data_IF_323314669484
#
_entry.id   IF_323314669484
#
_cell.length_a   1.000
_cell.length_b   1.000
_cell.length_c   1.000
_cell.angle_alpha   90.00
_cell.angle_beta   90.00
_cell.angle_gamma   90.00
#
_symmetry.space_group_name_H-M   'P 1'
#
loop_
_entity.id
_entity.type
_entity.pdbx_description
1 polymer ?
#
# COMPACT_ATOMS: atom_id res chain seq x y z
N UNK A 1 -26.10 -2.27 -11.92
CA UNK A 1 -25.10 -3.08 -11.44
C UNK A 1 -23.92 -2.01 -12.12
N UNK A 2 -23.17 -1.02 -10.56
CA UNK A 2 -22.33 -0.53 -11.55
C UNK A 2 -20.91 -1.41 -11.59
N UNK A 3 -20.41 -1.72 -12.79
CA UNK A 3 -19.23 -1.91 -13.07
C UNK A 3 -18.15 -1.09 -13.00
N UNK A 4 -17.68 -0.94 -11.67
CA UNK A 4 -16.48 -0.18 -11.20
C UNK A 4 -15.12 -0.30 -11.93
N UNK A 5 -14.93 0.27 -13.43
CA UNK A 5 -14.07 -0.25 -13.66
C UNK A 5 -12.96 0.07 -13.01
N UNK A 6 -12.41 -0.66 -12.24
CA UNK A 6 -11.10 -0.91 -11.09
C UNK A 6 -9.74 -0.36 -12.24
N UNK A 7 -9.17 0.19 -11.50
CA UNK A 7 -7.76 1.19 -12.13
C UNK A 7 -6.68 0.66 -11.18
N UNK A 8 -5.23 0.77 -11.49
CA UNK A 8 -4.31 0.75 -11.08
C UNK A 8 -3.44 1.91 -10.76
N UNK A 9 -3.19 2.25 -9.23
CA UNK A 9 -3.18 3.13 -8.33
C UNK A 9 -1.71 3.04 -8.04
N UNK A 10 -0.74 3.70 -8.13
CA UNK A 10 0.72 3.55 -7.69
C UNK A 10 0.64 4.63 -6.65
N UNK A 11 1.55 4.21 -5.57
CA UNK A 11 1.82 5.18 -4.05
C UNK A 11 3.52 5.09 -4.45
N UNK A 12 3.61 6.63 -4.74
CA UNK A 12 5.01 7.04 -4.86
C UNK A 12 5.52 7.54 -3.92
N UNK A 13 6.28 7.72 -3.60
CA UNK A 13 7.26 8.63 -1.81
C UNK A 13 7.39 10.10 -3.20
N UNK A 14 6.78 11.25 -2.80
CA UNK A 14 7.09 12.50 -3.39
C UNK A 14 8.38 13.19 -2.52
N UNK A 15 8.10 13.03 -1.38
CA UNK A 15 9.00 13.54 -0.33
C UNK A 15 10.31 13.19 -0.39
N UNK A 16 11.13 13.96 -0.10
CA UNK A 16 12.68 13.51 -0.30
C UNK A 16 13.11 12.76 1.12
N UNK A 17 14.15 11.33 1.00
CA UNK A 17 14.86 10.40 2.38
C UNK A 17 14.76 11.29 3.18
N UNK A 18 15.29 12.70 3.22
CA UNK A 18 15.68 13.39 4.35
C UNK A 18 14.87 13.90 4.77
N UNK A 19 13.33 14.21 4.66
CA UNK A 19 12.04 14.31 5.16
C UNK A 19 12.03 14.10 6.61
N UNK A 20 11.64 15.12 7.78
CA UNK A 20 11.47 14.81 8.99
C UNK A 20 10.15 14.10 8.51
N UNK A 21 9.38 14.12 8.20
CA UNK A 21 7.94 13.44 7.79
C UNK A 21 7.88 12.12 8.07
N UNK A 22 9.15 11.44 7.88
CA UNK A 22 9.54 10.06 7.55
C UNK A 22 10.42 9.26 9.10
N UNK A 23 10.52 10.23 9.69
CA UNK A 23 10.67 9.98 11.18
C UNK A 23 9.58 9.74 12.27
N UNK A 24 8.67 10.51 11.35
CA UNK A 24 7.00 9.83 11.81
C UNK A 24 6.37 8.31 11.52
N UNK A 25 6.84 7.94 10.59
CA UNK A 25 6.13 7.10 9.82
C UNK A 25 7.15 6.00 8.64
N UNK A 26 6.97 5.06 8.68
CA UNK A 26 8.02 3.87 8.17
C UNK A 26 7.87 4.18 6.84
N UNK A 27 9.10 4.02 5.94
CA UNK A 27 8.95 4.09 4.47
C UNK A 27 8.80 2.74 4.21
N UNK A 28 7.65 2.91 3.28
CA UNK A 28 7.40 1.30 2.62
C UNK A 28 7.63 1.09 1.33
N UNK A 29 8.17 2.08 0.66
CA UNK A 29 8.10 2.48 -0.51
C UNK A 29 7.29 2.23 -1.78
N UNK A 30 7.39 2.55 -2.71
CA UNK A 30 6.64 2.49 -3.82
C UNK A 30 5.74 1.10 -3.34
N UNK A 31 4.50 1.62 -3.97
CA UNK A 31 3.18 0.66 -3.42
C UNK A 31 2.46 0.52 -4.62
N UNK A 32 1.90 -0.50 -5.51
CA UNK A 32 0.75 -0.58 -6.67
C UNK A 32 -0.22 -1.11 -6.01
N UNK A 33 -1.69 -0.20 -5.67
CA UNK A 33 -3.02 -0.94 -5.63
C UNK A 33 -4.05 -1.11 -6.40
N UNK A 34 -4.52 -2.06 -6.67
CA UNK A 34 -5.98 -2.10 -7.74
C UNK A 34 -7.29 -1.20 -6.65
N UNK A 35 -7.55 -0.12 -7.68
CA UNK A 35 -9.00 0.35 -6.64
C UNK A 35 -9.41 1.00 -7.67
N UNK A 36 -10.85 1.42 -7.17
CA UNK A 36 -11.60 2.23 -8.07
C UNK A 36 -11.23 3.59 -8.06
N UNK A 37 -10.71 4.19 -7.46
CA UNK A 37 -10.30 5.62 -7.38
C UNK A 37 -9.42 5.91 -5.98
N UNK A 38 -8.52 6.82 -6.49
CA UNK A 38 -7.76 7.64 -5.79
C UNK A 38 -7.50 7.34 -4.42
N UNK A 39 -8.78 7.57 -3.48
CA UNK A 39 -9.18 7.42 -2.16
C UNK A 39 -9.08 6.15 -1.98
N UNK A 40 -10.05 5.54 -2.66
CA UNK A 40 -9.81 3.73 -2.29
C UNK A 40 -8.22 3.41 -2.18
N UNK A 41 -7.79 3.83 -3.24
CA UNK A 41 -6.65 3.57 -3.17
C UNK A 41 -5.52 3.72 -2.25
N UNK A 42 -5.97 5.08 -1.42
CA UNK A 42 -4.98 5.02 -0.28
C UNK A 42 -5.61 4.18 0.92
N UNK A 43 -7.01 4.10 1.12
CA UNK A 43 -7.27 3.35 2.09
C UNK A 43 -6.92 1.60 1.96
N UNK A 44 -6.49 1.32 0.87
CA UNK A 44 -6.00 0.17 0.59
C UNK A 44 -4.66 -0.16 1.05
N UNK A 45 -3.84 0.88 0.37
CA UNK A 45 -2.55 1.26 0.80
C UNK A 45 -2.79 1.17 2.44
N UNK A 46 -3.29 1.46 3.35
CA UNK A 46 -3.04 1.79 4.28
C UNK A 46 -3.58 0.51 5.29
N UNK A 47 -4.97 -0.06 4.82
CA UNK A 47 -5.05 -1.18 5.48
C UNK A 47 -3.87 -1.96 4.89
N UNK A 48 -2.87 -2.65 4.12
CA UNK A 48 -2.29 -3.59 3.51
C UNK A 48 -1.11 -2.72 4.42
N UNK A 49 -0.61 -1.58 4.42
CA UNK A 49 0.15 -1.04 6.09
C UNK A 49 0.25 -2.05 6.87
N UNK A 50 -0.95 -1.82 7.56
CA UNK A 50 -1.41 -1.94 9.10
C UNK A 50 -1.37 -3.83 8.92
N UNK A 51 -1.85 -4.60 8.27
CA UNK A 51 -2.30 -6.00 8.11
C UNK A 51 -0.46 -6.23 8.11
N UNK A 52 0.26 -5.61 7.29
CA UNK A 52 2.03 -5.98 7.16
C UNK A 52 2.59 -5.77 8.68
N UNK A 53 2.21 -4.27 9.69
CA UNK A 53 2.89 -3.97 10.50
C UNK A 53 2.05 -4.88 11.44
N UNK A 54 1.01 -5.59 11.65
CA UNK A 54 1.09 -6.28 12.98
C UNK A 54 0.83 -8.05 12.63
N UNK A 55 1.38 -8.09 11.39
CA UNK A 55 2.38 -9.76 10.92
C UNK A 55 3.95 -9.29 11.56
N UNK A 56 4.35 -8.52 11.47
CA UNK A 56 5.90 -8.08 11.66
C UNK A 56 5.89 -7.63 13.09
N UNK A 57 4.90 -7.88 14.02
CA UNK A 57 4.99 -7.57 15.36
C UNK A 57 4.83 -9.73 16.18
N UNK A 58 6.13 -9.55 16.56
CA UNK A 58 6.55 -11.07 17.14
C UNK A 58 4.74 -10.71 18.54
N UNK A 59 4.28 -11.90 18.66
CA UNK A 59 3.59 -11.64 20.10
C UNK A 59 4.64 -11.67 21.06
N UNK A 60 5.09 -10.32 21.71
CA UNK A 60 5.79 -10.01 22.74
C UNK A 60 6.20 -8.56 22.96
N UNK A 61 5.58 -7.55 22.20
CA UNK A 61 6.77 -6.40 22.12
C UNK A 61 5.76 -5.29 22.15
N UNK A 62 5.01 -5.04 23.32
CA UNK A 62 3.75 -3.99 23.29
C UNK A 62 4.22 -2.83 23.55
N UNK A 63 4.96 -1.89 22.04
CA UNK A 63 5.01 -0.91 21.60
C UNK A 63 4.06 -0.36 20.99
N UNK A 64 2.94 -0.41 20.94
CA UNK A 64 1.93 0.50 20.09
C UNK A 64 2.01 1.82 20.16
N UNK A 65 3.09 2.18 19.43
CA UNK A 65 2.98 3.87 19.16
C UNK A 65 2.36 3.85 18.08
N UNK A 66 1.37 4.53 18.27
CA UNK A 66 0.42 5.01 16.84
C UNK A 66 0.95 5.20 15.90
N UNK A 67 2.09 4.44 14.90
CA UNK A 67 2.14 5.02 13.86
C UNK A 67 1.53 6.03 12.83
N UNK A 68 1.25 6.90 12.56
CA UNK A 68 0.78 7.70 11.53
C UNK A 68 1.09 7.19 10.14
N UNK A 69 -0.12 6.16 9.07
CA UNK A 69 0.18 5.33 8.12
C UNK A 69 1.21 6.25 7.13
N UNK A 70 2.32 6.20 6.93
CA UNK A 70 2.50 7.00 5.90
C UNK A 70 1.97 7.55 4.33
N UNK A 71 1.49 6.23 4.36
CA UNK A 71 0.34 6.22 2.75
C UNK A 71 -0.76 7.59 2.91
N UNK A 72 -0.85 7.81 4.68
CA UNK A 72 -1.97 9.01 4.96
C UNK A 72 -1.75 10.23 4.47
N UNK A 73 -0.50 10.77 4.61
CA UNK A 73 0.03 11.51 4.33
C UNK A 73 0.18 12.24 3.12
N UNK A 74 -0.61 13.08 2.32
CA UNK A 74 -0.61 13.72 0.94
C UNK A 74 0.54 14.48 0.64
N UNK A 75 1.66 14.63 1.62
CA UNK A 75 2.72 15.18 1.50
C UNK A 75 4.03 14.01 1.72
N UNK A 76 3.93 12.95 1.79
CA UNK A 76 4.65 12.04 1.68
C UNK A 76 4.49 11.10 0.42
N UNK A 77 3.31 10.89 0.39
CA UNK A 77 2.83 10.02 -1.07
C UNK A 77 2.04 10.51 -2.08
N UNK A 78 2.03 10.80 -2.78
CA UNK A 78 1.45 10.84 -4.04
C UNK A 78 0.70 9.78 -5.05
N UNK A 79 -0.36 9.68 -5.34
CA UNK A 79 -1.32 8.51 -5.47
C UNK A 79 -1.01 9.31 -7.51
N UNK A 80 -0.85 8.22 -7.70
CA UNK A 80 -1.11 8.12 -9.79
C UNK A 80 -1.47 7.28 -9.90
N UNK A 81 -2.38 7.23 -11.44
CA UNK A 81 -2.84 6.56 -11.91
C UNK A 81 -2.09 5.46 -12.97
N UNK A 82 -2.14 4.19 -12.99
CA UNK A 82 -0.89 3.62 -13.81
C UNK A 82 -1.53 3.37 -14.94
N UNK A 83 -1.32 3.53 -16.24
CA UNK A 83 -2.38 2.75 -17.28
C UNK A 83 -1.34 2.56 -18.36
N UNK A 84 -0.09 2.13 -17.94
CA UNK A 84 0.82 1.62 -18.94
C UNK A 84 0.29 0.40 -19.00
N UNK A 85 -0.72 -0.47 -18.59
CA UNK A 85 -1.21 -1.72 -18.76
C UNK A 85 0.22 -2.83 -18.02
N UNK A 86 1.15 -1.91 -17.39
CA UNK A 86 1.95 -3.35 -16.12
C UNK A 86 1.23 -4.05 -15.53
N UNK A 87 0.11 -3.77 -15.18
CA UNK A 87 -0.47 -4.90 -13.93
C UNK A 87 -2.24 -4.93 -14.08
N UNK A 88 -2.82 -6.06 -14.53
CA UNK A 88 -4.36 -6.34 -14.68
C UNK A 88 -5.19 -5.63 -13.75
N UNK A 89 -5.98 -4.55 -14.56
CA UNK A 89 -7.28 -4.17 -13.80
C UNK A 89 -8.49 -5.24 -13.41
N UNK A 90 -8.37 -6.46 -14.34
CA UNK A 90 -9.27 -7.28 -13.66
C UNK A 90 -9.04 -8.16 -12.77
N UNK A 91 -9.78 -7.87 -11.81
CA UNK A 91 -9.27 -9.07 -10.42
C UNK A 91 -10.57 -7.84 -9.11
N UNK A 92 -10.39 -8.86 -8.24
CA UNK A 92 -10.51 -8.08 -7.03
C UNK A 92 -9.87 -6.73 -6.39
N UNK A 93 -10.17 -6.00 -5.91
CA UNK A 93 -9.52 -4.91 -5.38
C UNK A 93 -8.90 -5.55 -4.17
N UNK A 94 -7.40 -4.86 -4.32
CA UNK A 94 -6.14 -5.62 -3.28
C UNK A 94 -4.65 -4.59 -4.04
N UNK A 95 -3.69 -5.22 -2.69
CA UNK A 95 -2.34 -4.64 -3.36
C UNK A 95 -1.40 -5.43 -4.40
N UNK A 96 -1.08 -5.27 -5.99
CA UNK A 96 -0.30 -5.56 -5.95
C UNK A 96 0.91 -6.02 -6.55
N UNK A 97 1.81 -4.71 -5.91
CA UNK A 97 2.96 -4.65 -5.17
C UNK A 97 3.46 -3.55 -4.24
N UNK A 98 4.87 -3.46 -3.45
CA UNK A 98 5.01 -2.96 -3.09
C UNK A 98 4.94 -3.27 -1.52
N UNK A 99 3.18 -3.78 -0.72
CA UNK A 99 3.60 -3.95 0.81
C UNK A 99 3.46 -5.54 0.64
N UNK A 100 3.12 -6.31 -0.37
CA UNK A 100 2.88 -7.84 -0.59
C UNK A 100 4.15 -8.60 -0.07
N UNK A 101 3.76 -9.14 1.15
CA UNK A 101 4.67 -10.60 1.68
C UNK A 101 4.88 -11.07 0.21
N UNK A 102 5.99 -11.33 -0.51
CA UNK A 102 5.82 -12.62 -1.28
C UNK A 102 5.54 -13.85 -0.41
N UNK A 103 4.62 -14.21 -0.67
CA UNK A 103 4.26 -15.69 -0.64
C UNK A 103 4.60 -16.47 -1.64
N UNK A 104 5.89 -16.87 -1.82
CA UNK A 104 5.98 -17.97 -2.89
C UNK A 104 5.35 -19.08 -2.56
N UNK A 105 4.89 -19.87 -3.43
CA UNK A 105 4.23 -21.51 -2.97
C UNK A 105 2.72 -21.72 -2.50
N UNK A 106 2.01 -21.88 -3.12
CA UNK A 106 1.18 -23.09 -3.40
C UNK A 106 1.97 -24.05 -4.71
N UNK A 107 2.63 -24.94 -3.70
CA UNK A 107 2.73 -26.14 -4.46
C UNK A 107 2.30 -27.13 -3.92
N UNK A 108 0.77 -27.47 -4.02
CA UNK A 108 0.06 -28.78 -3.45
C UNK A 108 0.01 -29.78 -4.95
N UNK A 109 1.05 -31.11 -4.52
CA UNK A 109 0.92 -32.02 -5.13
C UNK A 109 1.04 -32.79 -4.37
#
# INVERSE_FOLDING_TARGET
MHRDTLKIYRLVPDAAETDPNWDLAEPAGEVVVRARSEADARILATEAEVDFLDTQAKPGDGVSTSFASAFRDQRLYRVVEDDSGSFPVEGPRQVLSGLSRRDPIKHGY
#
